data_IF_692991841401
#
_entry.id   IF_692991841401
#
_cell.length_a   1.000
_cell.length_b   1.000
_cell.length_c   1.000
_cell.angle_alpha   90.00
_cell.angle_beta   90.00
_cell.angle_gamma   90.00
#
_symmetry.space_group_name_H-M   'P 1'
#
loop_
_entity.id
_entity.type
_entity.pdbx_description
1 polymer ?
#
# COMPACT_ATOMS: atom_id res chain seq x y z
N UNK A 1 19.98 18.10 10.55
CA UNK A 1 19.93 17.06 9.41
C UNK A 1 19.43 16.97 8.23
N UNK A 2 20.24 17.13 7.21
CA UNK A 2 19.24 17.25 5.84
C UNK A 2 18.85 16.11 5.06
N UNK A 3 17.85 15.97 5.50
CA UNK A 3 17.07 14.55 4.83
C UNK A 3 17.44 14.30 3.66
N UNK A 4 18.33 13.03 3.06
CA UNK A 4 18.19 13.01 1.67
C UNK A 4 16.88 12.34 0.89
N UNK A 5 16.73 12.96 -0.24
CA UNK A 5 15.47 12.71 -0.96
C UNK A 5 15.80 11.15 -1.30
N UNK A 6 15.05 10.26 -0.95
CA UNK A 6 14.85 8.73 -1.11
C UNK A 6 14.36 8.18 -2.51
N UNK A 7 14.90 7.36 -2.15
CA UNK A 7 14.48 6.91 -3.96
C UNK A 7 12.94 6.13 -3.95
N UNK A 8 12.43 6.15 -2.71
CA UNK A 8 10.52 5.98 -2.52
C UNK A 8 10.00 7.01 -3.09
N UNK A 9 10.72 8.51 -2.29
CA UNK A 9 9.92 9.57 -2.42
C UNK A 9 10.32 9.86 -4.29
N UNK A 10 11.12 9.49 -4.82
CA UNK A 10 11.23 9.96 -6.19
C UNK A 10 10.27 8.93 -6.95
N UNK A 11 9.93 7.51 -7.11
CA UNK A 11 8.73 6.74 -6.84
C UNK A 11 7.13 7.09 -6.72
N UNK A 12 7.13 7.18 -5.38
CA UNK A 12 6.11 8.44 -5.26
C UNK A 12 5.31 9.31 -6.24
N UNK A 13 6.60 10.28 -5.71
CA UNK A 13 6.61 11.95 -7.04
C UNK A 13 6.19 11.24 -8.40
N UNK A 14 7.14 10.35 -9.15
CA UNK A 14 7.19 10.03 -10.79
C UNK A 14 5.50 9.34 -10.85
N UNK A 15 4.96 8.51 -10.14
CA UNK A 15 3.67 7.92 -9.82
C UNK A 15 2.58 8.85 -9.88
N UNK A 16 2.70 9.87 -8.88
CA UNK A 16 1.57 10.76 -8.56
C UNK A 16 1.33 11.55 -9.97
N UNK A 17 2.50 11.87 -10.34
CA UNK A 17 2.72 13.11 -11.36
C UNK A 17 1.68 11.79 -13.18
N UNK A 18 2.46 11.07 -13.12
CA UNK A 18 1.83 9.92 -14.15
C UNK A 18 0.44 9.68 -13.78
N UNK A 19 -0.48 9.76 -12.45
CA UNK A 19 -1.42 9.49 -12.37
C UNK A 19 -2.12 10.89 -12.44
N UNK A 20 -1.79 12.16 -11.82
CA UNK A 20 -2.66 13.28 -12.47
C UNK A 20 -2.72 13.42 -13.71
N UNK A 21 -1.82 12.93 -14.82
CA UNK A 21 -1.53 13.61 -16.56
C UNK A 21 -2.56 12.41 -17.02
N UNK A 22 -2.97 11.12 -16.52
CA UNK A 22 -2.78 9.66 -17.53
C UNK A 22 -4.12 9.07 -17.02
N UNK A 23 -4.57 9.34 -15.48
CA UNK A 23 -5.62 8.58 -14.34
C UNK A 23 -7.22 9.26 -15.20
N UNK A 24 -8.03 8.40 -15.83
CA UNK A 24 -9.42 9.24 -16.35
C UNK A 24 -10.55 8.87 -15.18
N UNK A 25 -11.91 9.23 -15.18
CA UNK A 25 -12.68 9.46 -14.43
C UNK A 25 -13.55 8.06 -14.63
N UNK A 26 -13.58 7.89 -12.59
CA UNK A 26 -14.54 6.26 -12.71
C UNK A 26 -14.52 6.45 -11.19
N UNK A 27 -15.08 5.71 -10.86
CA UNK A 27 -15.05 4.94 -9.33
C UNK A 27 -13.75 4.18 -8.92
N UNK A 28 -13.54 3.37 -9.72
CA UNK A 28 -12.54 2.27 -9.74
C UNK A 28 -11.04 3.40 -9.31
N UNK A 29 -10.90 4.44 -10.49
CA UNK A 29 -10.00 5.49 -10.83
C UNK A 29 -10.12 6.33 -9.53
N UNK A 30 -11.07 6.41 -8.65
CA UNK A 30 -11.66 7.06 -7.59
C UNK A 30 -10.45 6.74 -6.51
N UNK A 31 -10.78 5.24 -6.08
CA UNK A 31 -10.13 4.37 -5.02
C UNK A 31 -8.51 4.37 -5.57
N UNK A 32 -7.51 4.17 -6.67
CA UNK A 32 -6.46 4.31 -7.38
C UNK A 32 -5.79 5.86 -7.02
N UNK A 33 -6.82 6.67 -7.46
CA UNK A 33 -5.87 7.94 -7.21
C UNK A 33 -5.81 8.32 -5.70
N UNK A 34 -6.66 7.81 -4.78
CA UNK A 34 -6.65 8.28 -3.19
C UNK A 34 -5.63 7.24 -2.56
N UNK A 35 -5.49 6.14 -3.03
CA UNK A 35 -4.03 5.27 -2.64
C UNK A 35 -3.12 5.81 -3.21
N UNK A 36 -2.66 6.90 -4.69
CA UNK A 36 -1.41 7.47 -5.05
C UNK A 36 -1.55 8.86 -4.18
N UNK A 37 -2.46 9.39 -4.07
CA UNK A 37 -2.44 10.56 -3.22
C UNK A 37 -1.97 10.30 -1.94
N UNK A 38 -2.65 9.38 -1.09
CA UNK A 38 -2.48 9.25 0.06
C UNK A 38 -0.95 9.17 0.21
N UNK A 39 0.07 8.24 -0.56
CA UNK A 39 1.18 8.01 -0.92
C UNK A 39 1.96 9.40 -0.90
N UNK A 40 1.84 9.94 -1.52
CA UNK A 40 2.26 11.12 -2.22
C UNK A 40 1.74 12.50 -1.15
N UNK A 41 0.75 12.82 -0.45
CA UNK A 41 0.79 13.37 1.20
C UNK A 41 1.57 12.63 2.34
N UNK A 42 1.73 11.87 2.45
CA UNK A 42 2.49 10.48 3.55
C UNK A 42 4.17 11.26 2.94
N UNK A 43 4.64 11.40 2.06
CA UNK A 43 5.45 11.74 1.76
C UNK A 43 6.25 12.92 2.03
N UNK A 44 5.15 14.00 1.64
CA UNK A 44 5.25 15.28 2.03
C UNK A 44 5.14 15.58 3.53
N UNK A 45 4.21 14.92 4.17
CA UNK A 45 3.85 15.27 5.85
C UNK A 45 5.00 14.76 6.59
N UNK A 46 5.93 13.32 6.01
CA UNK A 46 7.04 13.11 6.50
C UNK A 46 8.22 13.73 6.26
N UNK A 47 8.40 14.47 5.40
CA UNK A 47 9.25 15.78 4.92
C UNK A 47 9.04 16.96 5.82
N UNK A 48 7.95 17.57 5.82
CA UNK A 48 7.13 18.19 6.78
C UNK A 48 7.67 18.20 8.16
N UNK A 49 7.72 16.90 8.81
CA UNK A 49 7.60 16.45 10.15
C UNK A 49 9.42 16.58 10.40
N UNK A 50 9.95 15.89 9.62
CA UNK A 50 11.31 15.88 9.75
C UNK A 50 12.40 17.36 10.08
N UNK A 51 11.57 18.45 9.00
CA UNK A 51 12.46 19.69 8.88
C UNK A 51 11.73 20.75 9.90
N UNK A 52 10.59 20.29 10.40
CA UNK A 52 9.80 21.75 11.24
C UNK A 52 9.36 20.58 12.68
N UNK A 53 9.80 19.41 12.74
CA UNK A 53 9.49 19.32 13.98
C UNK A 53 8.04 19.01 15.02
N UNK A 54 7.19 19.82 13.96
CA UNK A 54 6.16 20.25 14.84
C UNK A 54 5.16 18.84 15.20
N UNK A 55 5.54 17.86 14.05
CA UNK A 55 5.00 16.85 14.70
C UNK A 55 5.63 15.55 14.05
N UNK A 56 5.32 14.37 14.63
CA UNK A 56 6.00 12.76 14.73
C UNK A 56 5.86 12.40 13.14
N UNK A 57 7.10 11.92 12.78
CA UNK A 57 7.22 11.21 11.47
C UNK A 57 6.62 9.77 11.51
N UNK A 58 6.71 9.14 12.62
CA UNK A 58 5.73 8.51 13.37
C UNK A 58 4.30 8.18 13.27
N UNK A 59 3.91 9.45 13.70
CA UNK A 59 2.32 9.93 13.15
C UNK A 59 2.00 9.47 12.05
N UNK A 60 2.39 10.11 10.95
CA UNK A 60 2.38 10.08 9.58
C UNK A 60 2.44 8.67 8.93
N UNK A 61 3.59 7.84 9.47
CA UNK A 61 3.37 6.82 8.88
C UNK A 61 2.47 5.51 9.62
N UNK A 62 1.99 5.39 10.92
CA UNK A 62 0.74 5.42 11.40
C UNK A 62 -0.64 5.76 10.89
N UNK A 63 -0.99 6.67 10.52
CA UNK A 63 -2.04 7.18 9.60
C UNK A 63 -1.93 6.05 8.64
N UNK A 64 -0.89 5.99 7.46
CA UNK A 64 -0.31 5.57 6.65
C UNK A 64 -0.59 3.87 6.44
N UNK A 65 -0.47 3.42 7.84
CA UNK A 65 -0.67 1.79 7.85
C UNK A 65 -2.10 1.29 8.38
N UNK A 66 -2.81 2.46 8.60
CA UNK A 66 -4.55 2.27 8.41
C UNK A 66 -4.91 2.56 6.90
N UNK A 67 -4.72 3.74 6.55
CA UNK A 67 -5.42 4.43 5.32
C UNK A 67 -5.04 3.61 4.02
N UNK A 68 -3.58 3.06 3.86
CA UNK A 68 -3.60 2.44 2.54
C UNK A 68 -4.26 0.71 2.35
N UNK A 69 -4.09 0.17 3.57
CA UNK A 69 -4.54 -1.32 3.12
C UNK A 69 -6.20 -1.23 3.38
N UNK A 70 -6.71 -0.19 4.52
CA UNK A 70 -7.96 0.35 3.67
C UNK A 70 -8.51 0.51 2.46
N UNK A 71 -7.68 1.48 1.84
CA UNK A 71 -8.22 1.80 0.59
C UNK A 71 -7.82 0.70 -0.29
N UNK A 72 -6.88 -0.39 -0.23
CA UNK A 72 -6.73 -1.37 -1.27
C UNK A 72 -7.82 -2.26 -0.99
N UNK A 73 -8.26 -2.63 0.13
CA UNK A 73 -9.25 -3.78 0.10
C UNK A 73 -10.84 -3.18 -0.45
N UNK A 74 -10.86 -1.58 -0.50
CA UNK A 74 -12.38 -1.68 -0.87
C UNK A 74 -12.10 -1.29 -2.24
N UNK A 75 -10.78 -1.25 -3.37
CA UNK A 75 -10.63 -0.92 -4.32
C UNK A 75 -10.94 -2.77 -4.91
N UNK A 76 -10.08 -3.94 -4.11
CA UNK A 76 -9.88 -5.14 -4.98
C UNK A 76 -11.44 -5.37 -4.21
N UNK A 77 -12.28 -4.97 -3.19
CA UNK A 77 -14.04 -5.36 -3.13
C UNK A 77 -14.79 -4.59 -4.48
N UNK A 78 -14.43 -3.50 -5.11
CA UNK A 78 -15.26 -3.30 -6.19
C UNK A 78 -14.47 -3.77 -7.34
N UNK A 79 -13.30 -4.42 -7.64
CA UNK A 79 -12.79 -4.94 -8.60
C UNK A 79 -13.60 -6.34 -8.78
N UNK A 80 -14.01 -7.11 -7.71
CA UNK A 80 -13.93 -8.56 -7.24
C UNK A 80 -15.53 -8.27 -7.36
N UNK A 81 -16.56 -7.74 -7.58
CA UNK A 81 -18.03 -7.43 -7.36
C UNK A 81 -18.36 -7.65 -5.81
N UNK A 82 -17.59 -7.64 -4.96
CA UNK A 82 -17.75 -8.26 -3.39
C UNK A 82 -17.47 -7.13 -2.84
N UNK A 83 -18.13 -5.70 -3.27
CA UNK A 83 -18.26 -4.53 -1.94
C UNK A 83 -18.37 -4.45 -0.49
N UNK A 84 -19.79 -5.27 -0.39
CA UNK A 84 -20.30 -6.03 1.13
C UNK A 84 -19.46 -6.49 1.67
N UNK A 85 -18.60 -7.72 1.44
CA UNK A 85 -17.51 -8.44 2.04
C UNK A 85 -16.61 -7.07 2.44
N UNK A 86 -15.68 -6.72 1.39
CA UNK A 86 -14.89 -5.59 1.07
C UNK A 86 -15.05 -4.38 2.37
N UNK A 87 -16.36 -3.60 2.84
CA UNK A 87 -16.92 -3.16 3.44
C UNK A 87 -16.47 -3.66 5.12
N UNK A 88 -17.09 -4.76 4.86
CA UNK A 88 -17.31 -5.20 6.56
C UNK A 88 -15.77 -5.73 6.97
N UNK A 89 -15.06 -6.04 6.46
CA UNK A 89 -13.79 -6.30 6.38
C UNK A 89 -12.74 -4.54 6.72
N UNK A 90 -12.98 -3.25 6.05
CA UNK A 90 -12.58 -1.83 6.19
C UNK A 90 -12.72 -1.81 7.35
N UNK A 91 -14.17 -1.80 7.46
CA UNK A 91 -14.76 -1.26 8.95
C UNK A 91 -14.06 -2.02 10.00
N UNK A 92 -14.25 -3.24 9.90
CA UNK A 92 -13.00 -4.58 11.00
C UNK A 92 -11.96 -3.61 11.36
N UNK A 93 -11.24 -4.02 10.14
CA UNK A 93 -9.93 -3.27 10.02
C UNK A 93 -9.35 -2.13 10.78
N UNK A 94 -10.75 -0.87 10.71
CA UNK A 94 -10.43 0.25 10.85
C UNK A 94 -11.05 0.33 12.23
N UNK A 95 -11.44 -0.30 12.63
CA UNK A 95 -11.86 -0.16 14.34
C UNK A 95 -10.90 -0.97 14.94
N UNK A 96 -10.16 -2.06 14.26
CA UNK A 96 -8.88 -2.77 15.15
C UNK A 96 -7.56 -1.31 15.14
N UNK A 97 -7.03 -1.16 14.20
CA UNK A 97 -6.40 0.00 13.65
C UNK A 97 -6.60 1.02 14.61
N UNK A 98 -7.79 1.89 15.38
CA UNK A 98 -8.02 3.00 16.21
C UNK A 98 -7.91 2.43 17.12
N UNK A 99 -8.48 1.14 17.83
CA UNK A 99 -8.27 0.51 19.27
C UNK A 99 -6.69 0.09 19.20
N UNK A 100 -5.65 -0.17 18.50
CA UNK A 100 -4.75 -0.37 18.44
C UNK A 100 -3.65 0.46 19.00
N UNK A 101 -4.44 1.92 18.02
CA UNK A 101 -3.22 2.91 18.34
C UNK A 101 -3.48 3.79 19.28
N UNK A 102 -5.27 3.56 19.69
CA UNK A 102 -5.05 3.80 20.99
C UNK A 102 -5.21 3.29 22.18
N UNK A 103 -4.88 2.15 22.32
CA UNK A 103 -5.09 1.46 23.53
C UNK A 103 -3.76 0.64 23.91
N UNK A 104 -2.44 0.35 23.00
CA UNK A 104 -1.48 -0.85 22.62
C UNK A 104 -0.55 -0.32 22.14
N UNK A 105 -0.16 -0.04 21.14
CA UNK A 105 0.96 0.47 20.41
C UNK A 105 0.89 2.40 20.77
N UNK A 106 0.18 2.83 20.51
CA UNK A 106 0.00 4.81 21.35
C UNK A 106 1.02 5.35 20.48
N UNK A 107 2.51 5.42 20.57
CA UNK A 107 3.39 6.61 19.99
C UNK A 107 3.97 5.98 19.13
N UNK A 108 3.87 4.83 19.69
CA UNK A 108 5.02 3.62 18.77
C UNK A 108 4.64 3.23 16.79
N UNK A 109 5.42 2.71 16.41
CA UNK A 109 5.05 2.35 15.13
C UNK A 109 3.43 1.47 14.84
N UNK A 110 2.75 1.21 14.06
CA UNK A 110 1.66 0.64 14.13
C UNK A 110 1.75 -0.43 13.49
N UNK A 111 2.90 -1.05 14.32
CA UNK A 111 3.25 -2.57 13.10
C UNK A 111 1.95 -3.82 12.99
N UNK A 112 1.35 -3.93 14.37
CA UNK A 112 0.46 -4.69 14.22
C UNK A 112 -0.77 -4.88 12.98
N UNK A 113 -1.04 -2.95 12.99
CA UNK A 113 -2.23 -2.92 12.34
C UNK A 113 -1.74 -3.09 10.92
N UNK A 114 -0.57 -3.05 10.61
CA UNK A 114 0.17 -3.04 9.25
C UNK A 114 0.31 -4.35 8.89
N UNK A 115 0.55 -5.55 9.82
CA UNK A 115 0.26 -6.85 9.29
C UNK A 115 -0.74 -7.21 9.38
N UNK A 116 -1.62 -6.76 10.10
CA UNK A 116 -3.37 -7.20 9.88
C UNK A 116 -3.73 -7.07 8.61
N UNK A 117 -3.87 -5.39 8.37
CA UNK A 117 -4.21 -4.88 6.95
C UNK A 117 -3.57 -5.99 5.66
N UNK A 118 -1.97 -6.35 6.16
CA UNK A 118 -1.83 -6.61 4.80
C UNK A 118 -2.51 -8.26 4.71
N UNK A 119 -2.76 -9.08 5.81
CA UNK A 119 -3.23 -10.51 6.33
C UNK A 119 -4.67 -10.19 5.65
N UNK A 120 -4.94 -9.48 5.79
CA UNK A 120 -6.31 -8.92 5.52
C UNK A 120 -6.77 -8.88 3.75
N UNK A 121 -6.15 -8.51 3.36
CA UNK A 121 -5.72 -7.69 1.95
C UNK A 121 -5.11 -8.93 1.35
N UNK A 122 -4.53 -9.87 1.50
CA UNK A 122 -3.74 -11.23 1.33
C UNK A 122 -4.52 -12.38 0.99
N UNK A 123 -5.63 -12.59 2.26
CA UNK A 123 -6.50 -13.59 2.61
C UNK A 123 -7.82 -12.95 1.72
N UNK A 124 -8.18 -11.59 1.59
CA UNK A 124 -9.37 -11.57 0.29
C UNK A 124 -8.98 -11.64 -0.84
N UNK A 125 -7.79 -11.18 -1.61
CA UNK A 125 -7.11 -11.52 -2.57
C UNK A 125 -7.19 -12.97 -2.98
N UNK A 126 -6.77 -13.49 -2.43
CA UNK A 126 -6.60 -15.13 -2.88
C UNK A 126 -7.65 -15.61 -2.68
N UNK A 127 -9.05 -15.32 -1.79
CA UNK A 127 -10.02 -16.12 -1.55
C UNK A 127 -10.93 -15.25 -3.12
N UNK A 128 -10.86 -14.49 -3.51
CA UNK A 128 -11.93 -13.61 -4.49
C UNK A 128 -11.03 -14.28 -5.73
N UNK A 129 -9.67 -14.66 -6.07
CA UNK A 129 -9.38 -14.96 -7.05
C UNK A 129 -9.63 -16.59 -7.35
N UNK A 130 -9.27 -16.91 -6.31
CA UNK A 130 -9.86 -18.82 -6.25
C UNK A 130 -11.84 -19.02 -6.67
N UNK A 131 -12.07 -17.81 -6.02
CA UNK A 131 -13.71 -17.81 -6.90
C UNK A 131 -13.74 -17.91 -8.44
N UNK A 132 -13.14 -16.84 -8.88
CA UNK A 132 -12.89 -16.86 -10.78
C UNK A 132 -12.15 -17.62 -11.29
N UNK A 133 -11.26 -18.49 -10.62
CA UNK A 133 -10.73 -19.75 -11.14
C UNK A 133 -11.93 -20.89 -11.21
N UNK A 134 -12.66 -21.12 -9.96
CA UNK A 134 -13.81 -22.14 -9.71
C UNK A 134 -14.84 -21.47 -10.79
N UNK A 135 -15.62 -19.96 -11.30
CA UNK A 135 -16.16 -19.96 -11.93
C UNK A 135 -15.58 -19.62 -13.56
N UNK A 136 -14.53 -20.40 -13.93
CA UNK A 136 -13.62 -20.42 -15.20
C UNK A 136 -13.49 -19.03 -15.92
N UNK A 137 -13.53 -17.99 -15.36
CA UNK A 137 -12.80 -16.40 -15.70
C UNK A 137 -11.92 -16.39 -15.51
N UNK A 138 -10.93 -16.98 -16.54
CA UNK A 138 -9.32 -17.22 -16.55
C UNK A 138 -9.01 -16.05 -17.06
N UNK A 139 -9.85 -15.57 -18.46
CA UNK A 139 -8.80 -14.65 -18.95
C UNK A 139 -8.97 -13.23 -17.94
N UNK A 140 -9.50 -13.22 -16.80
CA UNK A 140 -9.09 -12.14 -15.39
C UNK A 140 -7.73 -11.73 -15.49
N UNK A 141 -6.61 -12.73 -15.20
CA UNK A 141 -5.90 -13.19 -15.12
C UNK A 141 -4.94 -12.37 -15.83
N UNK A 142 -5.46 -12.32 -17.14
CA UNK A 142 -4.33 -11.41 -18.20
C UNK A 142 -5.10 -9.79 -18.41
N UNK A 143 -5.95 -9.43 -17.47
CA UNK A 143 -6.57 -8.31 -17.70
C UNK A 143 -5.77 -7.36 -17.07
N UNK A 144 -5.82 -5.72 -17.02
CA UNK A 144 -5.44 -5.28 -16.55
C UNK A 144 -5.73 -4.69 -14.89
N UNK A 145 -6.45 -5.22 -13.87
CA UNK A 145 -7.33 -5.24 -13.47
C UNK A 145 -6.61 -5.83 -12.65
N UNK A 146 -6.03 -7.41 -12.74
CA UNK A 146 -5.17 -8.21 -12.35
C UNK A 146 -3.84 -7.38 -11.82
N UNK A 147 -3.42 -7.02 -12.95
CA UNK A 147 -1.75 -5.67 -12.62
C UNK A 147 -2.32 -5.36 -11.37
N UNK A 148 -3.37 -4.32 -11.26
CA UNK A 148 -3.45 -3.44 -10.55
C UNK A 148 -3.62 -4.07 -8.49
N UNK A 149 -4.39 -4.77 -8.53
CA UNK A 149 -4.66 -5.98 -7.66
C UNK A 149 -3.59 -6.39 -6.93
N UNK A 150 -2.42 -6.80 -7.96
CA UNK A 150 -1.57 -7.80 -7.68
C UNK A 150 -0.38 -6.50 -7.24
N UNK A 151 -0.37 -5.30 -7.39
CA UNK A 151 0.67 -4.19 -7.52
C UNK A 151 0.85 -4.62 -5.35
N UNK A 152 0.24 -4.18 -4.61
CA UNK A 152 0.42 -4.39 -3.24
C UNK A 152 0.83 -5.44 -2.34
N UNK A 153 0.83 -6.67 -3.23
CA UNK A 153 1.38 -7.86 -2.53
C UNK A 153 2.54 -8.28 -2.22
N UNK A 154 3.47 -7.60 -2.96
CA UNK A 154 4.79 -7.66 -2.75
C UNK A 154 4.83 -6.66 -1.35
N UNK A 155 4.79 -5.54 -1.73
CA UNK A 155 4.71 -4.24 -0.71
C UNK A 155 4.29 -4.74 0.90
N UNK A 156 3.65 -5.72 1.07
CA UNK A 156 2.52 -5.94 2.10
C UNK A 156 3.63 -6.95 2.40
N UNK A 157 3.52 -8.18 1.49
CA UNK A 157 4.51 -8.71 2.32
C UNK A 157 6.13 -8.51 2.44
N UNK A 158 6.44 -8.10 1.28
CA UNK A 158 7.69 -7.60 2.19
C UNK A 158 8.07 -6.72 3.20
N UNK A 159 7.16 -5.43 3.69
CA UNK A 159 7.37 -4.94 5.05
C UNK A 159 6.73 -6.00 6.14
N UNK A 160 6.19 -7.03 5.59
CA UNK A 160 5.24 -7.44 6.95
C UNK A 160 6.66 -8.18 7.23
N UNK A 161 7.75 -9.30 6.63
CA UNK A 161 9.01 -9.94 6.49
C UNK A 161 9.31 -9.04 7.72
N UNK A 162 9.32 -7.65 7.95
CA UNK A 162 10.44 -6.76 8.03
C UNK A 162 9.98 -5.95 9.61
N UNK A 163 8.51 -6.85 10.13
CA UNK A 163 7.63 -5.87 11.03
C UNK A 163 6.88 -7.03 11.89
N UNK A 164 7.23 -8.49 11.09
CA UNK A 164 6.29 -9.62 11.80
C UNK A 164 7.03 -10.17 13.00
N UNK A 165 8.30 -9.63 13.46
CA UNK A 165 8.96 -10.33 14.64
C UNK A 165 9.32 -9.46 15.62
N UNK A 166 8.80 -8.39 15.61
CA UNK A 166 9.24 -6.91 16.30
C UNK A 166 10.57 -6.28 16.79
N UNK A 167 11.49 -6.94 15.81
CA UNK A 167 12.40 -6.83 15.84
C UNK A 167 13.42 -5.67 15.39
N UNK A 168 14.01 -4.53 15.93
CA UNK A 168 14.76 -3.78 15.36
C UNK A 168 16.16 -4.68 14.86
N UNK A 169 16.99 -5.60 15.58
CA UNK A 169 17.89 -6.28 15.13
C UNK A 169 17.50 -6.48 13.70
N UNK A 170 16.78 -7.34 13.67
CA UNK A 170 16.67 -8.58 11.98
C UNK A 170 16.82 -6.50 11.24
N UNK A 171 16.00 -5.79 11.11
CA UNK A 171 15.61 -4.61 10.23
C UNK A 171 16.76 -4.18 10.36
N UNK A 172 18.02 -3.96 11.57
CA UNK A 172 19.11 -3.26 10.93
C UNK A 172 20.50 -3.90 10.75
N UNK A 173 19.69 -5.38 10.49
CA UNK A 173 21.33 -6.18 9.54
C UNK A 173 21.77 -6.18 9.08
N UNK A 174 23.10 -6.44 9.05
CA UNK A 174 23.43 -5.70 7.57
C UNK A 174 24.19 -6.70 6.95
N UNK A 175 23.51 -6.04 5.22
CA UNK A 175 23.65 -7.11 4.09
C UNK A 175 24.37 -6.39 3.12
N UNK A 176 25.54 -6.68 2.91
CA UNK A 176 26.33 -5.87 1.50
C UNK A 176 26.72 -4.54 1.53
N UNK A 177 26.80 -4.22 3.09
CA UNK A 177 27.06 -2.18 3.75
C UNK A 177 25.66 -2.19 3.15
N UNK A 178 24.18 -2.66 3.39
CA UNK A 178 23.28 -1.73 3.87
C UNK A 178 21.97 -2.35 4.83
N UNK A 179 21.55 -2.11 5.64
CA UNK A 179 20.62 -2.86 6.45
C UNK A 179 19.46 -3.71 5.49
N UNK A 180 19.46 -4.59 5.79
CA UNK A 180 18.22 -5.45 5.42
C UNK A 180 16.52 -4.54 5.04
N UNK A 181 16.52 -3.75 5.66
CA UNK A 181 15.41 -2.83 5.84
C UNK A 181 15.53 -2.16 4.30
N UNK A 182 16.72 -1.38 3.95
CA UNK A 182 17.12 -0.73 2.76
C UNK A 182 16.48 -1.57 1.76
N UNK A 183 17.17 -3.23 1.39
CA UNK A 183 16.96 -3.69 0.53
C UNK A 183 15.87 -4.04 -0.03
N UNK A 184 14.58 -4.73 1.64
CA UNK A 184 13.58 -4.73 1.29
C UNK A 184 12.58 -3.80 0.73
N UNK A 185 13.18 -2.34 1.18
CA UNK A 185 12.01 -1.46 0.95
C UNK A 185 12.12 -1.33 -0.37
N UNK A 186 13.87 -0.86 -1.03
CA UNK A 186 13.88 -0.66 -2.28
C UNK A 186 13.14 -1.84 -2.98
N UNK A 187 13.29 -3.06 -3.04
CA UNK A 187 12.66 -3.70 -4.11
C UNK A 187 11.21 -4.19 -4.19
N UNK A 188 10.77 -3.72 -2.66
CA UNK A 188 8.95 -3.94 -2.93
C UNK A 188 8.21 -2.69 -3.25
N UNK A 189 8.91 -1.78 -3.03
CA UNK A 189 8.93 0.15 -3.65
C UNK A 189 8.84 0.01 -5.12
N UNK A 190 9.82 -0.52 -5.85
CA UNK A 190 10.05 -0.49 -6.73
C UNK A 190 9.14 -1.21 -7.95
N UNK A 191 8.78 -2.36 -7.48
CA UNK A 191 8.27 -3.61 -8.10
C UNK A 191 6.64 -2.64 -7.44
N UNK A 192 5.95 -2.69 -6.66
CA UNK A 192 4.57 -1.49 -6.24
C UNK A 192 4.52 -0.53 -7.49
N UNK A 193 5.64 0.49 -7.09
CA UNK A 193 5.09 1.66 -8.28
C UNK A 193 5.70 1.61 -9.58
N UNK A 194 6.48 0.61 -10.15
CA UNK A 194 6.44 0.35 -11.16
C UNK A 194 5.11 -0.51 -12.01
N UNK A 195 4.26 -1.46 -11.08
CA UNK A 195 3.01 -2.47 -11.67
C UNK A 195 1.94 -1.16 -11.81
N UNK A 196 2.00 0.10 -10.68
CA UNK A 196 1.24 1.00 -10.84
C UNK A 196 1.04 1.99 -12.04
N UNK A 197 2.03 2.43 -12.12
CA UNK A 197 2.59 2.87 -13.49
C UNK A 197 2.34 1.67 -14.78
N UNK A 198 2.35 1.30 -14.93
CA UNK A 198 2.41 0.11 -15.71
C UNK A 198 0.57 -0.08 -16.25
N UNK A 199 -0.12 -0.21 -15.33
CA UNK A 199 -1.42 -0.31 -14.97
C UNK A 199 -2.04 1.34 -15.43
N UNK A 200 -1.67 2.20 -15.21
CA UNK A 200 -2.17 3.74 -15.43
C UNK A 200 -1.78 3.73 -16.82
N UNK A 201 -0.95 3.39 -17.51
CA UNK A 201 -0.30 3.23 -18.78
C UNK A 201 -0.77 2.47 -19.92
N UNK A 202 -1.21 1.11 -19.14
CA UNK A 202 -2.20 0.23 -20.49
C UNK A 202 -3.63 0.37 -20.00
N UNK A 203 -4.17 1.20 -19.22
CA UNK A 203 -5.75 1.31 -19.26
C UNK A 203 -5.61 2.76 -20.01
N UNK A 204 -5.53 3.46 -20.10
CA UNK A 204 -5.34 4.82 -21.11
C UNK A 204 -5.47 4.06 -22.63
N UNK A 205 -4.41 2.95 -22.99
CA UNK A 205 -4.54 2.11 -24.29
C UNK A 205 -5.80 1.22 -24.94
N UNK A 206 -6.10 0.96 -23.51
CA UNK A 206 -7.74 0.07 -23.98
C UNK A 206 -8.90 0.66 -24.05
N UNK A 207 -8.67 2.06 -23.55
CA UNK A 207 -10.20 3.04 -23.60
C UNK A 207 -9.81 4.15 -24.90
N UNK A 208 -8.87 3.61 -25.48
CA UNK A 208 -8.77 4.08 -27.53
C UNK A 208 -9.41 3.37 -28.81
#
# INVERSE_FOLDING_TARGET
MIQKITFTTILVVATFIVATIFLRRGKLYLYLYGIIALNFLSEILAFIATVTQKFSFVSVYNLNFIFQPLLWLLLLGYILKSRKKAKILAISFLTFGLLNISFYEQMDLNENTLLLGSFLYLGFFIWGHFKLIKDEVLNYFNSNRFILVSAPIILFFGISILFAFGDSGLRSTPMLGKSLYYYIQFISNFIFYSLLILYIIKSRNEEK
#
